data_IF_362227625842
#
_entry.id   IF_362227625842
#
_cell.length_a   1.000
_cell.length_b   1.000
_cell.length_c   1.000
_cell.angle_alpha   90.00
_cell.angle_beta   90.00
_cell.angle_gamma   90.00
#
_symmetry.space_group_name_H-M   'P 1'
#
loop_
_entity.id
_entity.type
_entity.pdbx_description
1 polymer ?
#
# COMPACT_ATOMS: atom_id res chain seq x y z
N UNK A 1 -3.38 -58.03 58.87
CA UNK A 1 -2.46 -57.07 58.17
C UNK A 1 -3.64 -56.48 57.28
N UNK A 2 -4.29 -55.44 57.25
CA UNK A 2 -4.43 -54.39 56.58
C UNK A 2 -3.60 -53.46 55.83
N UNK A 3 -3.02 -53.71 53.74
CA UNK A 3 -2.31 -52.66 53.54
C UNK A 3 -3.17 -51.45 53.10
N UNK A 4 -2.92 -50.47 53.75
CA UNK A 4 -3.87 -48.70 52.98
C UNK A 4 -2.88 -48.08 51.81
N UNK A 5 -3.72 -48.30 50.96
CA UNK A 5 -3.29 -48.09 49.43
C UNK A 5 -3.58 -46.31 49.76
N UNK A 6 -2.44 -45.58 50.19
CA UNK A 6 -2.60 -43.95 49.64
C UNK A 6 -2.56 -43.70 48.28
N UNK A 7 -4.00 -43.21 48.07
CA UNK A 7 -4.48 -42.49 46.73
C UNK A 7 -3.41 -41.43 46.62
N UNK A 8 -2.18 -41.09 45.55
CA UNK A 8 -1.77 -40.41 45.05
C UNK A 8 -2.97 -38.99 44.95
N UNK A 9 -3.10 -37.87 45.08
CA UNK A 9 -3.68 -37.06 44.92
C UNK A 9 -3.09 -36.44 43.03
N UNK A 10 -3.27 -36.39 42.33
CA UNK A 10 -2.95 -36.09 41.00
C UNK A 10 -3.51 -34.70 41.11
N UNK A 11 -2.32 -33.23 41.39
CA UNK A 11 -2.37 -32.31 41.16
C UNK A 11 -2.63 -31.81 39.52
N UNK A 12 -3.45 -31.16 39.56
CA UNK A 12 -4.56 -31.36 38.45
C UNK A 12 -4.26 -29.24 38.12
N UNK A 13 -2.74 -28.99 37.55
CA UNK A 13 -2.14 -27.63 38.30
C UNK A 13 -2.22 -27.12 36.29
N UNK A 14 -2.61 -28.23 35.47
CA UNK A 14 -2.51 -27.87 33.82
C UNK A 14 -3.86 -27.08 33.21
N UNK A 15 -5.12 -26.68 34.41
CA UNK A 15 -6.51 -26.44 33.70
C UNK A 15 -6.64 -24.95 34.56
N UNK A 16 -5.78 -24.27 34.91
CA UNK A 16 -5.72 -22.44 35.18
C UNK A 16 -5.57 -21.77 34.21
N UNK A 17 -4.66 -21.85 33.17
CA UNK A 17 -4.00 -21.06 32.10
C UNK A 17 -5.06 -20.88 31.05
N UNK A 18 -5.76 -22.11 30.64
CA UNK A 18 -6.52 -22.14 29.59
C UNK A 18 -8.08 -21.63 30.25
N UNK A 19 -8.64 -21.48 30.85
CA UNK A 19 -10.18 -20.79 31.32
C UNK A 19 -9.51 -19.47 32.07
N UNK A 20 -8.62 -18.39 32.33
CA UNK A 20 -8.56 -17.59 32.95
C UNK A 20 -7.82 -16.27 32.17
N UNK A 21 -7.03 -16.65 31.16
CA UNK A 21 -6.47 -15.26 30.19
C UNK A 21 -7.64 -15.12 29.23
N UNK A 22 -8.01 -13.64 29.17
CA UNK A 22 -8.75 -13.22 28.32
C UNK A 22 -8.34 -13.32 27.07
N UNK A 23 -8.73 -13.60 25.66
CA UNK A 23 -8.60 -14.13 24.99
C UNK A 23 -8.12 -12.41 24.04
N UNK A 24 -8.44 -11.39 24.42
CA UNK A 24 -7.22 -10.08 24.23
C UNK A 24 -5.82 -10.18 24.27
N UNK A 25 -5.88 -10.64 25.81
CA UNK A 25 -4.32 -10.39 26.35
C UNK A 25 -3.32 -11.69 25.68
N UNK A 26 -4.64 -13.03 25.00
CA UNK A 26 -3.76 -14.09 24.45
C UNK A 26 -3.13 -13.26 22.93
N UNK A 27 -4.15 -12.62 22.57
CA UNK A 27 -3.97 -12.17 21.14
C UNK A 27 -2.99 -11.45 21.22
N UNK A 28 -2.32 -10.50 22.45
CA UNK A 28 -1.59 -9.25 22.35
C UNK A 28 -0.13 -10.22 22.52
N UNK A 29 -0.33 -11.35 23.36
CA UNK A 29 1.09 -11.72 23.78
C UNK A 29 1.57 -12.42 22.64
N UNK A 30 0.63 -13.25 21.61
CA UNK A 30 1.17 -14.15 20.87
C UNK A 30 1.51 -13.25 19.21
N UNK A 31 0.44 -12.48 19.42
CA UNK A 31 1.37 -11.04 17.89
C UNK A 31 2.58 -10.62 18.34
N UNK A 32 2.95 -10.45 19.45
CA UNK A 32 4.67 -10.42 19.54
C UNK A 32 6.07 -11.28 18.99
N UNK A 33 5.15 -12.83 19.36
CA UNK A 33 6.18 -13.41 19.05
C UNK A 33 6.27 -14.05 17.47
N UNK A 34 7.32 -14.13 17.11
CA UNK A 34 8.04 -14.46 15.79
C UNK A 34 7.24 -15.69 15.14
N UNK A 35 7.18 -16.15 14.32
CA UNK A 35 6.42 -16.82 13.48
C UNK A 35 6.55 -18.67 14.45
N UNK A 36 8.54 -18.62 14.89
CA UNK A 36 8.73 -20.06 15.63
C UNK A 36 7.79 -20.04 16.49
N UNK A 37 8.50 -19.25 17.47
CA UNK A 37 7.91 -19.50 18.52
C UNK A 37 6.25 -19.10 18.97
N UNK A 38 5.13 -18.44 17.71
CA UNK A 38 3.99 -18.58 17.79
C UNK A 38 3.70 -20.09 17.46
N UNK A 39 3.99 -20.57 16.28
CA UNK A 39 4.13 -21.97 16.37
C UNK A 39 4.21 -22.90 17.42
N UNK A 40 4.97 -22.55 18.51
CA UNK A 40 5.57 -23.75 19.77
C UNK A 40 4.34 -22.77 20.53
N UNK A 41 3.91 -21.52 20.53
CA UNK A 41 2.91 -21.69 21.81
C UNK A 41 1.62 -22.00 21.21
N UNK A 42 1.17 -22.30 19.94
CA UNK A 42 -0.09 -22.86 19.32
C UNK A 42 0.11 -24.46 19.92
N UNK A 43 0.95 -24.96 20.31
CA UNK A 43 0.82 -26.51 21.10
C UNK A 43 0.49 -26.54 22.42
N UNK A 44 0.29 -25.39 23.11
CA UNK A 44 0.24 -25.17 24.76
C UNK A 44 -1.41 -25.70 25.08
N UNK A 45 -2.23 -25.64 24.15
CA UNK A 45 -3.75 -25.56 24.57
C UNK A 45 -4.55 -25.41 23.27
N UNK A 46 -5.69 -25.67 23.17
CA UNK A 46 -6.92 -24.78 22.42
C UNK A 46 -7.01 -23.80 22.17
N UNK A 47 -7.29 -22.99 23.11
CA UNK A 47 -7.07 -21.49 23.00
C UNK A 47 -5.72 -20.82 22.49
N UNK A 48 -5.18 -21.37 22.58
CA UNK A 48 -3.53 -20.49 22.42
C UNK A 48 -3.19 -21.44 20.74
N UNK A 49 -4.05 -22.45 20.34
CA UNK A 49 -4.02 -22.75 18.98
C UNK A 49 -4.47 -21.75 18.19
N UNK A 50 -5.93 -21.26 18.77
CA UNK A 50 -7.16 -20.73 17.68
C UNK A 50 -6.39 -19.31 17.59
N UNK A 51 -5.97 -19.12 19.29
CA UNK A 51 -5.62 -17.41 19.16
C UNK A 51 -4.33 -17.41 18.32
N UNK A 52 -3.38 -17.97 18.46
CA UNK A 52 -2.04 -18.24 17.32
C UNK A 52 -2.16 -18.42 16.27
N UNK A 53 -3.35 -19.52 15.54
CA UNK A 53 -3.81 -19.72 13.94
C UNK A 53 -4.24 -18.28 13.55
N UNK A 54 -5.58 -17.51 14.37
CA UNK A 54 -5.87 -16.20 13.60
C UNK A 54 -4.67 -15.08 13.89
N UNK A 55 -3.63 -14.86 14.43
CA UNK A 55 -2.60 -13.86 14.39
C UNK A 55 -1.79 -14.50 13.03
N UNK A 56 -1.46 -16.02 12.98
CA UNK A 56 -0.96 -16.17 11.45
C UNK A 56 -2.01 -15.74 10.37
N UNK A 57 -2.90 -15.96 10.33
CA UNK A 57 -3.77 -15.48 9.39
C UNK A 57 -3.67 -13.85 8.77
N UNK A 58 -3.01 -13.16 9.94
CA UNK A 58 -2.38 -11.49 9.49
C UNK A 58 -2.17 -11.58 8.36
N UNK A 59 -2.29 -10.68 7.73
CA UNK A 59 -1.56 -10.43 6.19
C UNK A 59 0.05 -10.25 6.53
N UNK A 60 0.93 -10.50 5.39
CA UNK A 60 1.99 -10.83 5.64
C UNK A 60 2.73 -9.35 5.57
N UNK A 61 3.82 -9.20 5.92
CA UNK A 61 4.28 -7.67 5.26
C UNK A 61 4.03 -7.64 3.70
N UNK A 62 4.04 -6.68 3.51
CA UNK A 62 4.43 -6.42 2.24
C UNK A 62 5.99 -6.35 1.85
N UNK A 63 6.28 -6.46 0.44
CA UNK A 63 7.28 -6.66 -0.62
C UNK A 63 7.52 -5.31 -0.79
N UNK A 64 8.99 -5.10 -1.18
CA UNK A 64 9.24 -4.05 -2.04
C UNK A 64 9.77 -4.33 -3.24
N UNK A 65 8.58 -3.79 -4.50
CA UNK A 65 9.20 -3.81 -5.53
C UNK A 65 9.71 -2.78 -6.31
N UNK A 66 10.71 -2.42 -6.95
CA UNK A 66 11.73 -1.71 -7.34
C UNK A 66 12.64 -1.89 -8.55
N UNK A 67 13.03 -0.69 -9.53
CA UNK A 67 13.61 -1.26 -10.50
C UNK A 67 15.43 -1.23 -9.79
N UNK A 68 16.09 -2.07 -11.07
CA UNK A 68 17.73 -2.68 -10.74
C UNK A 68 17.94 -1.35 -11.35
N UNK A 69 18.67 -0.49 -11.06
CA UNK A 69 19.60 0.83 -11.25
C UNK A 69 20.82 -0.05 -11.37
N UNK A 70 20.54 -0.04 -12.97
CA UNK A 70 22.43 0.47 -14.04
C UNK A 70 22.57 1.59 -14.59
N UNK A 71 23.00 2.19 -13.45
CA UNK A 71 23.82 3.77 -14.24
C UNK A 71 24.88 3.93 -12.82
N UNK A 72 25.65 4.70 -13.37
CA UNK A 72 27.10 5.03 -12.76
C UNK A 72 27.06 6.07 -12.33
N UNK A 73 25.89 6.72 -11.82
CA UNK A 73 26.13 8.34 -11.60
C UNK A 73 24.50 8.43 -10.51
N UNK A 74 24.13 7.70 -10.18
CA UNK A 74 23.15 7.35 -9.43
C UNK A 74 21.68 8.05 -9.36
N UNK A 75 21.54 8.28 -10.68
CA UNK A 75 20.21 9.44 -11.21
C UNK A 75 19.82 8.35 -11.93
N UNK A 76 18.77 7.89 -11.74
CA UNK A 76 17.73 7.42 -12.75
C UNK A 76 17.04 8.56 -13.66
N UNK A 77 17.31 8.81 -14.95
CA UNK A 77 16.61 9.44 -15.63
C UNK A 77 14.72 8.77 -15.82
N UNK A 78 13.64 9.34 -15.14
CA UNK A 78 12.62 8.69 -14.82
C UNK A 78 11.82 7.97 -16.70
N UNK A 79 12.85 8.70 -17.81
CA UNK A 79 12.98 8.32 -19.14
C UNK A 79 13.67 7.16 -19.76
N UNK A 80 14.30 6.24 -18.43
CA UNK A 80 15.03 5.31 -18.66
C UNK A 80 14.04 4.02 -19.26
N UNK A 81 14.39 3.04 -19.70
CA UNK A 81 13.64 2.30 -19.44
C UNK A 81 14.37 0.82 -18.76
N UNK A 82 13.67 0.41 -17.97
CA UNK A 82 13.92 -0.50 -17.25
C UNK A 82 13.34 -1.74 -16.82
N UNK A 83 13.26 -3.04 -17.58
CA UNK A 83 13.02 -4.28 -17.42
C UNK A 83 13.30 -5.22 -15.72
N UNK A 84 14.22 -4.50 -15.24
CA UNK A 84 14.57 -5.54 -14.69
C UNK A 84 14.16 -5.11 -13.13
N UNK A 85 13.94 -5.61 -12.18
CA UNK A 85 13.50 -5.30 -11.03
C UNK A 85 13.77 -6.06 -9.81
N UNK A 86 13.54 -6.00 -8.65
CA UNK A 86 14.09 -6.36 -7.15
C UNK A 86 13.04 -6.40 -6.19
N UNK A 87 12.13 -7.97 -6.36
CA UNK A 87 11.61 -7.89 -5.18
C UNK A 87 12.31 -8.02 -3.85
N UNK A 88 11.76 -7.13 -2.58
CA UNK A 88 12.36 -7.38 -1.84
C UNK A 88 12.02 -7.63 -0.37
N UNK A 89 12.18 -8.66 -0.01
CA UNK A 89 11.57 -9.46 1.56
C UNK A 89 12.05 -8.45 2.73
N UNK A 90 11.33 -7.58 3.74
CA UNK A 90 12.30 -6.71 4.85
C UNK A 90 12.05 -7.54 5.87
N UNK A 91 11.51 -8.86 5.90
CA UNK A 91 11.28 -9.56 6.72
C UNK A 91 12.70 -10.69 7.45
N UNK A 92 12.62 -10.78 5.81
CA UNK A 92 13.62 -12.03 5.89
C UNK A 92 15.39 -11.04 5.79
N UNK A 93 15.16 -10.17 5.05
CA UNK A 93 16.34 -8.72 4.46
C UNK A 93 16.98 -9.48 2.97
N UNK A 94 15.95 -10.53 2.58
CA UNK A 94 16.42 -10.83 1.28
C UNK A 94 15.72 -10.47 0.01
N UNK A 95 16.91 -10.03 -1.00
CA UNK A 95 16.12 -9.59 -2.23
C UNK A 95 16.10 -11.16 -3.62
N UNK A 96 15.40 -10.81 -4.61
CA UNK A 96 15.05 -11.04 -5.95
C UNK A 96 14.89 -10.29 -6.86
N UNK A 97 15.77 -11.36 -7.78
CA UNK A 97 15.82 -10.55 -9.07
C UNK A 97 14.25 -11.26 -10.05
N UNK A 98 13.40 -9.78 -10.58
CA UNK A 98 12.88 -10.36 -11.63
C UNK A 98 13.09 -9.48 -12.80
N UNK A 99 12.64 -10.33 -13.91
CA UNK A 99 12.67 -9.42 -14.98
C UNK A 99 10.95 -9.39 -15.91
N UNK A 100 10.95 -8.18 -16.60
CA UNK A 100 9.42 -7.84 -17.16
C UNK A 100 9.80 -7.25 -18.48
N UNK A 101 10.10 -8.34 -19.39
CA UNK A 101 10.61 -8.08 -20.80
C UNK A 101 9.53 -7.04 -21.44
N UNK A 102 10.10 -5.85 -22.27
CA UNK A 102 9.09 -5.07 -23.12
C UNK A 102 8.19 -4.05 -21.80
N UNK A 103 8.72 -4.18 -20.65
CA UNK A 103 7.93 -2.91 -19.75
C UNK A 103 8.32 -1.71 -19.67
N UNK A 104 8.99 -0.79 -20.21
CA UNK A 104 9.92 -0.06 -21.02
C UNK A 104 9.73 0.97 -19.86
N UNK A 105 8.97 2.64 -20.59
CA UNK A 105 9.02 3.32 -19.34
C UNK A 105 7.41 3.12 -19.05
N UNK A 106 7.62 3.28 -17.67
CA UNK A 106 6.01 3.29 -16.88
C UNK A 106 6.10 3.52 -15.66
N UNK A 107 4.55 3.78 -15.06
CA UNK A 107 4.42 4.01 -14.11
C UNK A 107 3.07 3.09 -13.37
N UNK A 108 3.53 2.41 -12.09
CA UNK A 108 2.39 1.74 -11.15
C UNK A 108 1.60 2.88 -10.71
N UNK A 109 -0.17 2.42 -11.39
CA UNK A 109 -0.96 3.60 -10.94
C UNK A 109 -1.84 2.98 -10.06
N UNK A 110 -2.10 1.91 -9.32
CA UNK A 110 -2.34 0.91 -8.13
C UNK A 110 -2.35 -0.04 -7.92
N UNK A 111 -1.88 -0.92 -6.56
CA UNK A 111 -1.93 -2.37 -6.36
C UNK A 111 -3.10 -2.44 -5.78
N UNK A 112 -4.02 -4.00 -6.05
CA UNK A 112 -5.17 -4.55 -5.35
C UNK A 112 -5.01 -5.75 -5.32
N UNK A 113 -5.18 -6.80 -4.64
CA UNK A 113 -5.41 -8.38 -4.75
C UNK A 113 -4.01 -9.13 -5.33
N UNK A 114 -3.02 -8.94 -5.58
CA UNK A 114 -2.02 -9.66 -6.15
C UNK A 114 -1.73 -8.90 -7.53
N UNK A 115 -1.94 -7.39 -8.09
CA UNK A 115 -2.13 -6.75 -9.24
C UNK A 115 -1.54 -5.82 -9.03
N UNK A 116 -0.58 -5.31 -10.04
CA UNK A 116 -0.29 -3.88 -10.43
C UNK A 116 -1.56 -3.13 -11.73
N UNK A 117 -1.79 -2.12 -11.36
CA UNK A 117 -2.21 -1.26 -12.84
C UNK A 117 -1.05 -0.62 -13.53
N UNK A 118 -0.42 -0.97 -14.49
CA UNK A 118 0.85 -0.71 -15.14
C UNK A 118 0.03 0.33 -16.07
N UNK A 119 0.38 1.75 -16.39
CA UNK A 119 0.16 2.56 -17.78
C UNK A 119 1.69 2.39 -17.93
N UNK A 120 1.80 2.29 -19.30
CA UNK A 120 3.04 2.46 -20.16
C UNK A 120 3.05 3.77 -20.81
N UNK A 121 3.73 4.83 -21.16
CA UNK A 121 3.73 5.39 -21.87
C UNK A 121 4.74 5.96 -23.12
N UNK A 122 5.76 4.87 -23.56
CA UNK A 122 6.13 4.48 -24.68
C UNK A 122 5.15 4.25 -25.54
N UNK A 123 5.53 4.66 -27.14
CA UNK A 123 4.14 4.73 -27.98
C UNK A 123 4.11 3.36 -28.59
N UNK A 124 2.71 3.23 -28.92
CA UNK A 124 1.76 3.73 -28.77
C UNK A 124 1.50 3.93 -27.52
N UNK A 125 1.89 3.78 -26.13
CA UNK A 125 1.22 3.55 -24.72
C UNK A 125 0.35 2.35 -24.96
N UNK A 126 0.67 1.67 -23.52
CA UNK A 126 -0.49 0.74 -22.58
C UNK A 126 -0.78 0.70 -21.52
N UNK A 127 -1.90 0.21 -21.10
CA UNK A 127 -2.28 0.05 -19.64
C UNK A 127 -2.94 -1.47 -19.70
N UNK A 128 -2.59 -1.60 -18.36
CA UNK A 128 -2.37 -3.30 -18.31
C UNK A 128 -2.45 -3.67 -16.61
N UNK A 129 -2.94 -5.00 -16.56
CA UNK A 129 -2.49 -5.40 -15.14
C UNK A 129 -1.13 -5.87 -15.05
N UNK A 130 -0.19 -6.52 -14.10
CA UNK A 130 0.64 -7.20 -13.99
C UNK A 130 0.58 -7.53 -12.96
N UNK A 131 0.40 -8.86 -12.57
CA UNK A 131 0.87 -9.63 -11.49
C UNK A 131 2.49 -9.71 -11.09
N UNK A 132 3.75 -9.29 -10.21
CA UNK A 132 4.67 -9.13 -9.82
C UNK A 132 5.26 -10.45 -10.13
N UNK A 133 4.62 -11.79 -9.48
CA UNK A 133 5.12 -12.63 -9.24
C UNK A 133 5.01 -13.67 -10.18
N UNK A 134 4.19 -14.09 -10.95
CA UNK A 134 3.76 -14.92 -12.15
C UNK A 134 4.33 -14.05 -13.54
N UNK A 135 4.02 -12.74 -13.48
CA UNK A 135 4.73 -12.05 -14.77
C UNK A 135 3.41 -12.09 -15.64
N UNK A 136 2.31 -12.31 -15.21
CA UNK A 136 0.89 -12.45 -16.08
C UNK A 136 0.50 -11.10 -16.39
N UNK A 137 -0.28 -11.00 -17.73
CA UNK A 137 -0.37 -9.34 -17.99
C UNK A 137 -1.58 -9.66 -18.72
N UNK A 138 -2.72 -8.94 -18.09
CA UNK A 138 -3.92 -8.60 -18.86
C UNK A 138 -4.19 -7.26 -19.28
N UNK A 139 -3.82 -7.63 -20.90
CA UNK A 139 -4.02 -6.08 -21.26
C UNK A 139 -4.85 -5.23 -21.58
N UNK A 140 -5.51 -4.33 -21.25
CA UNK A 140 -6.63 -3.18 -21.41
C UNK A 140 -6.99 -2.20 -22.90
N UNK A 141 -8.02 -1.78 -23.16
CA UNK A 141 -7.90 -0.76 -24.29
C UNK A 141 -6.79 0.50 -24.23
N UNK A 142 -6.41 0.75 -25.52
CA UNK A 142 -5.29 1.89 -24.97
C UNK A 142 -5.94 2.75 -24.13
N UNK A 143 -5.28 3.19 -23.26
CA UNK A 143 -5.44 4.89 -22.48
C UNK A 143 -4.14 5.36 -21.73
N UNK A 144 -3.74 6.01 -22.01
CA UNK A 144 -2.79 6.74 -20.98
C UNK A 144 -3.16 7.70 -19.98
N UNK A 145 -3.73 7.00 -18.89
CA UNK A 145 -4.06 8.07 -17.87
C UNK A 145 -3.22 9.05 -16.98
N UNK A 146 -3.85 9.87 -15.89
CA UNK A 146 -3.62 10.77 -14.87
C UNK A 146 -3.19 9.73 -13.24
N UNK A 147 -3.81 9.08 -13.31
CA UNK A 147 -4.06 8.53 -11.92
C UNK A 147 -5.11 7.12 -13.13
N UNK A 148 -5.21 6.41 -11.62
CA UNK A 148 -6.63 4.93 -11.82
C UNK A 148 -6.25 3.90 -10.73
N UNK A 149 -7.52 3.54 -10.62
CA UNK A 149 -7.65 2.62 -9.21
C UNK A 149 -8.57 1.38 -9.99
N UNK A 150 -8.83 0.32 -9.11
CA UNK A 150 -9.21 -0.86 -9.80
C UNK A 150 -10.13 -1.38 -8.24
N UNK A 151 -11.54 -2.21 -8.98
CA UNK A 151 -11.98 -2.66 -7.34
C UNK A 151 -11.89 -3.92 -7.06
N UNK A 152 -11.10 -4.79 -7.88
CA UNK A 152 -10.52 -6.47 -7.56
C UNK A 152 -10.02 -6.67 -8.74
N UNK A 153 -9.59 -8.03 -8.48
CA UNK A 153 -8.08 -8.40 -9.78
C UNK A 153 -9.02 -8.52 -10.75
N UNK A 154 -8.26 -8.65 -11.75
CA UNK A 154 -8.66 -8.40 -13.28
C UNK A 154 -9.44 -10.29 -13.66
N UNK A 155 -8.67 -11.60 -12.73
CA UNK A 155 -9.27 -12.36 -12.99
C UNK A 155 -11.36 -12.87 -12.18
N UNK A 156 -11.81 -11.62 -11.76
CA UNK A 156 -12.59 -11.59 -11.15
C UNK A 156 -13.76 -11.06 -12.26
N UNK A 157 -14.76 -11.32 -12.39
CA UNK A 157 -16.23 -10.80 -12.93
C UNK A 157 -16.82 -9.08 -12.65
N UNK A 158 -16.31 -9.11 -11.33
CA UNK A 158 -16.90 -7.96 -10.26
C UNK A 158 -15.38 -6.63 -10.47
N UNK A 159 -14.41 -6.99 -11.72
CA UNK A 159 -13.12 -6.39 -11.81
C UNK A 159 -13.72 -4.80 -12.75
N UNK A 160 -13.74 -4.04 -11.62
CA UNK A 160 -13.81 -2.72 -12.42
C UNK A 160 -12.54 -1.64 -12.16
N UNK A 161 -12.31 -1.05 -13.45
CA UNK A 161 -11.02 -0.75 -13.19
C UNK A 161 -11.92 1.44 -13.60
N UNK A 162 -11.39 2.33 -13.20
CA UNK A 162 -11.25 3.86 -13.10
C UNK A 162 -10.61 3.91 -13.03
N UNK A 163 -10.09 5.38 -14.51
CA UNK A 163 -9.01 6.05 -14.39
C UNK A 163 -9.16 7.36 -14.97
N UNK A 164 -8.46 8.76 -14.60
CA UNK A 164 -8.81 9.90 -14.95
C UNK A 164 -7.65 10.18 -15.91
N UNK A 165 -8.21 10.67 -17.65
CA UNK A 165 -7.38 11.20 -18.41
C UNK A 165 -7.15 12.28 -18.39
N UNK A 166 -5.79 12.96 -19.15
CA UNK A 166 -5.37 14.73 -18.87
C UNK A 166 -6.70 15.46 -19.27
N UNK A 167 -7.69 14.71 -20.02
CA UNK A 167 -8.64 15.86 -20.18
C UNK A 167 -9.62 16.09 -19.00
N UNK A 168 -9.63 15.09 -18.06
CA UNK A 168 -9.92 15.44 -17.03
C UNK A 168 -11.10 14.46 -16.80
N UNK A 169 -11.37 13.90 -17.51
CA UNK A 169 -12.47 13.16 -17.37
C UNK A 169 -12.43 11.90 -17.02
N UNK A 170 -13.37 11.18 -16.45
CA UNK A 170 -13.11 9.70 -15.87
C UNK A 170 -13.57 8.41 -16.82
N UNK A 171 -12.82 7.56 -16.87
CA UNK A 171 -13.05 6.33 -18.21
C UNK A 171 -13.16 5.41 -17.15
N UNK A 172 -14.37 4.38 -17.13
CA UNK A 172 -13.88 3.03 -17.09
C UNK A 172 -14.28 1.98 -17.65
N UNK A 173 -13.92 0.61 -17.95
CA UNK A 173 -13.77 -0.58 -17.58
C UNK A 173 -13.83 -1.65 -17.47
N UNK A 174 -14.52 -2.42 -18.32
CA UNK A 174 -15.09 -4.51 -16.96
C UNK A 174 -14.58 -4.94 -18.03
N UNK A 175 -14.05 -6.13 -16.94
CA UNK A 175 -13.39 -7.37 -17.67
C UNK A 175 -14.59 -7.99 -19.24
N UNK A 176 -13.98 -8.12 -19.98
CA UNK A 176 -14.70 -8.31 -21.80
C UNK A 176 -15.24 -7.31 -22.51
N UNK A 177 -15.01 -5.62 -21.70
CA UNK A 177 -15.38 -4.83 -22.68
C UNK A 177 -14.21 -4.41 -23.50
N UNK A 178 -14.40 -3.76 -24.56
CA UNK A 178 -13.66 -3.60 -25.89
C UNK A 178 -12.76 -2.24 -26.33
N UNK A 179 -13.81 -1.59 -25.53
CA UNK A 179 -13.56 1.01 -25.31
C UNK A 179 -13.80 0.68 -23.84
N UNK A 180 -13.21 1.53 -23.63
CA UNK A 180 -13.33 2.44 -22.40
C UNK A 180 -14.76 3.32 -22.41
N UNK A 181 -15.46 3.13 -21.57
CA UNK A 181 -16.73 3.83 -20.92
C UNK A 181 -16.43 5.23 -21.08
N UNK A 182 -16.48 6.67 -21.21
CA UNK A 182 -16.07 7.68 -21.22
C UNK A 182 -17.58 8.23 -20.24
N UNK A 183 -16.78 8.97 -19.38
CA UNK A 183 -17.91 9.84 -18.23
C UNK A 183 -17.30 11.35 -18.31
N UNK A 184 -18.65 12.34 -19.05
CA UNK A 184 -18.30 13.40 -19.22
C UNK A 184 -18.98 14.29 -18.66
N UNK A 185 -19.21 15.06 -17.25
CA UNK A 185 -18.97 15.88 -16.74
C UNK A 185 -18.72 17.42 -16.44
N UNK A 186 -19.74 18.39 -16.80
CA UNK A 186 -19.68 19.61 -16.88
C UNK A 186 -18.93 20.26 -16.08
N UNK A 187 -18.74 19.65 -15.14
CA UNK A 187 -18.04 20.89 -14.28
C UNK A 187 -16.40 20.62 -14.21
N UNK A 188 -16.14 21.21 -15.33
CA UNK A 188 -14.37 21.35 -15.45
C UNK A 188 -13.53 22.36 -14.64
N UNK A 189 -13.28 21.69 -13.18
CA UNK A 189 -12.18 22.52 -12.76
C UNK A 189 -11.12 23.06 -13.55
N UNK A 190 -11.17 24.06 -13.88
CA UNK A 190 -9.96 24.71 -15.08
C UNK A 190 -8.57 24.16 -13.99
N UNK A 191 -7.18 23.58 -15.04
CA UNK A 191 -6.21 23.52 -14.38
C UNK A 191 -5.99 22.87 -13.16
N UNK A 192 -6.26 22.09 -12.58
CA UNK A 192 -6.03 20.86 -11.60
C UNK A 192 -6.01 19.88 -11.93
N UNK A 193 -4.74 19.01 -11.69
CA UNK A 193 -4.32 17.63 -12.05
C UNK A 193 -4.96 16.96 -10.99
N UNK A 194 -5.82 15.74 -11.66
CA UNK A 194 -5.79 14.29 -10.70
C UNK A 194 -4.58 13.43 -10.54
N UNK A 195 -4.19 13.10 -9.51
CA UNK A 195 -2.89 12.90 -9.45
C UNK A 195 -3.09 11.29 -8.59
N UNK A 196 -3.97 11.03 -7.66
CA UNK A 196 -3.89 9.96 -7.17
C UNK A 196 -5.54 9.60 -7.01
N UNK A 197 -5.72 8.09 -7.10
CA UNK A 197 -6.99 7.00 -7.21
C UNK A 197 -6.71 5.87 -6.28
N UNK A 198 -8.25 5.82 -5.38
CA UNK A 198 -8.26 4.54 -4.49
C UNK A 198 -9.60 4.54 -4.88
N UNK A 199 -10.14 3.06 -4.56
CA UNK A 199 -11.38 2.16 -4.73
C UNK A 199 -11.39 2.29 -3.20
N UNK A 200 -12.58 2.15 -2.58
CA UNK A 200 -12.94 2.05 -1.44
C UNK A 200 -14.60 2.01 -1.75
N UNK A 201 -15.54 0.93 -0.66
CA UNK A 201 -16.74 1.00 -0.42
C UNK A 201 -17.77 1.04 -1.78
N UNK A 202 -16.90 0.67 -3.09
CA UNK A 202 -17.80 0.35 -4.11
C UNK A 202 -17.67 1.91 -5.07
N UNK A 203 -16.89 2.75 -4.63
CA UNK A 203 -16.98 4.27 -5.08
C UNK A 203 -15.03 4.31 -5.36
N UNK A 204 -15.09 5.01 -6.08
CA UNK A 204 -13.68 5.79 -6.61
C UNK A 204 -13.30 7.14 -5.75
N UNK A 205 -12.22 7.29 -5.31
CA UNK A 205 -11.84 8.32 -4.54
C UNK A 205 -10.86 8.80 -5.21
N UNK A 206 -10.56 10.31 -6.05
CA UNK A 206 -9.44 10.84 -6.49
C UNK A 206 -9.38 12.15 -6.06
N UNK A 207 -7.88 12.10 -5.59
CA UNK A 207 -7.41 13.05 -5.08
C UNK A 207 -6.63 14.12 -6.49
N UNK A 208 -6.76 15.79 -6.18
CA UNK A 208 -6.25 16.27 -6.85
C UNK A 208 -4.89 17.07 -6.47
N UNK A 209 -3.92 17.61 -7.24
CA UNK A 209 -2.68 17.87 -6.55
C UNK A 209 -2.98 19.04 -5.87
N UNK A 210 -4.01 19.77 -5.79
CA UNK A 210 -4.55 20.92 -4.91
C UNK A 210 -5.27 20.16 -3.63
N UNK A 211 -5.51 19.70 -3.51
CA UNK A 211 -5.94 19.11 -2.47
C UNK A 211 -7.57 18.19 -2.50
N UNK A 212 -8.19 18.75 -3.93
CA UNK A 212 -9.61 18.88 -4.05
C UNK A 212 -10.06 17.20 -4.17
N UNK A 213 -11.17 16.23 -3.24
CA UNK A 213 -11.63 15.09 -3.52
C UNK A 213 -12.72 15.33 -4.33
N UNK A 214 -12.87 14.07 -5.16
CA UNK A 214 -13.61 13.79 -6.12
C UNK A 214 -14.08 12.39 -5.86
N UNK A 215 -15.70 11.76 -6.23
CA UNK A 215 -15.68 10.65 -5.79
C UNK A 215 -16.52 10.14 -6.97
N UNK A 216 -16.16 9.59 -7.79
CA UNK A 216 -16.72 8.32 -8.80
C UNK A 216 -17.71 7.44 -7.97
N UNK A 217 -19.05 7.54 -8.07
CA UNK A 217 -20.28 6.51 -7.70
C UNK A 217 -20.43 5.35 -9.21
N UNK A 218 -19.92 4.22 -9.57
CA UNK A 218 -19.95 3.57 -10.80
C UNK A 218 -21.86 2.73 -11.12
N UNK A 219 -22.20 2.58 -10.02
CA UNK A 219 -23.63 2.36 -10.35
C UNK A 219 -24.69 3.38 -10.67
N UNK A 220 -24.76 4.61 -10.21
CA UNK A 220 -25.28 5.82 -10.25
C UNK A 220 -24.51 6.93 -11.59
N UNK A 221 -23.67 6.02 -12.28
CA UNK A 221 -22.48 6.94 -13.16
C UNK A 221 -22.01 8.49 -12.89
N UNK A 222 -21.96 8.73 -11.59
CA UNK A 222 -22.02 10.43 -10.96
C UNK A 222 -20.39 10.42 -10.39
N UNK A 223 -20.42 11.62 -11.12
CA UNK A 223 -18.87 12.15 -10.63
C UNK A 223 -18.74 13.45 -10.19
N UNK A 224 -18.74 13.35 -8.80
CA UNK A 224 -18.96 14.73 -7.99
C UNK A 224 -17.53 15.23 -7.04
N UNK A 225 -17.72 16.39 -6.89
CA UNK A 225 -16.56 17.37 -6.04
C UNK A 225 -17.19 17.02 -4.78
N UNK A 226 -16.32 16.49 -3.75
CA UNK A 226 -17.04 16.46 -2.30
C UNK A 226 -16.57 17.86 -1.64
N UNK A 227 -17.65 18.85 -0.89
CA UNK A 227 -17.62 20.13 -0.08
C UNK A 227 -16.34 19.90 0.66
N UNK A 228 -15.13 18.61 1.05
CA UNK A 228 -14.55 18.47 2.00
C UNK A 228 -13.56 19.79 1.51
N UNK A 229 -13.29 20.86 2.39
CA UNK A 229 -11.93 21.21 2.56
C UNK A 229 -11.02 20.86 2.09
N UNK A 230 -9.84 21.53 1.57
CA UNK A 230 -8.36 20.18 1.24
C UNK A 230 -7.92 20.19 2.43
N UNK A 231 -7.50 19.12 2.77
CA UNK A 231 -6.81 18.73 4.33
C UNK A 231 -5.44 19.16 3.53
N UNK A 232 -4.56 19.38 2.66
CA UNK A 232 -3.35 19.69 2.26
C UNK A 232 -3.74 21.44 1.66
N UNK A 233 -2.96 22.33 2.27
CA UNK A 233 -2.76 23.76 2.12
C UNK A 233 -2.40 23.63 0.62
N UNK A 234 -3.40 24.45 -0.15
CA UNK A 234 -2.88 24.85 -1.55
C UNK A 234 -1.88 25.86 -1.71
N UNK A 235 -0.49 24.96 -2.08
CA UNK A 235 0.60 25.64 -3.01
C UNK A 235 -0.17 26.69 -3.83
N UNK A 236 0.57 28.26 -2.93
CA UNK A 236 0.30 29.18 -4.18
C UNK A 236 -0.21 29.28 -5.52
N UNK A 237 -1.47 30.10 -6.08
CA UNK A 237 -1.86 29.75 -7.52
C UNK A 237 -0.30 29.50 -8.32
N UNK A 238 0.05 30.18 -7.94
CA UNK A 238 1.52 31.09 -9.23
C UNK A 238 2.76 29.39 -9.12
N UNK A 239 2.33 28.88 -8.17
CA UNK A 239 3.03 27.50 -7.56
C UNK A 239 2.62 25.83 -8.62
N UNK A 240 1.39 26.34 -8.47
CA UNK A 240 0.47 25.18 -9.08
C UNK A 240 1.35 24.71 -10.01
N UNK A 241 2.05 25.41 -10.79
CA UNK A 241 2.28 25.07 -12.73
C UNK A 241 3.80 24.56 -11.83
N UNK A 242 4.76 24.80 -11.01
CA UNK A 242 6.14 23.79 -10.30
C UNK A 242 5.46 22.35 -9.70
N UNK A 243 5.88 21.86 -10.64
CA UNK A 243 5.94 20.44 -9.98
C UNK A 243 5.86 19.91 -8.92
N UNK A 244 5.52 19.16 -8.02
CA UNK A 244 5.17 19.35 -6.64
C UNK A 244 6.51 17.99 -5.99
N UNK A 245 7.44 18.06 -7.02
CA UNK A 245 8.60 17.42 -6.71
C UNK A 245 9.81 18.43 -6.40
N UNK A 246 9.47 19.34 -6.77
CA UNK A 246 10.40 20.42 -6.52
C UNK A 246 10.47 21.10 -5.05
N UNK A 247 9.11 20.78 -4.49
CA UNK A 247 9.71 21.60 -3.31
C UNK A 247 9.13 20.58 -1.83
N UNK A 248 9.24 19.42 -2.58
CA UNK A 248 9.51 18.27 -1.29
C UNK A 248 8.01 17.72 -0.73
N UNK A 249 6.77 18.28 -0.72
CA UNK A 249 5.68 18.03 -0.57
C UNK A 249 5.19 16.92 -0.72
N UNK A 250 5.05 15.55 -0.96
CA UNK A 250 4.55 14.28 -1.21
C UNK A 250 3.76 14.30 -0.50
N UNK A 251 2.30 13.42 -1.26
CA UNK A 251 1.08 13.43 -0.71
C UNK A 251 0.87 11.86 -1.32
N UNK A 252 0.15 11.19 -0.47
CA UNK A 252 -0.57 9.50 -0.27
C UNK A 252 -1.40 9.78 -0.17
N UNK A 253 -2.21 8.65 -1.17
CA UNK A 253 -3.56 7.96 -0.71
C UNK A 253 -3.96 6.89 -0.30
N UNK A 254 -4.77 6.53 0.18
CA UNK A 254 -4.70 4.84 0.78
C UNK A 254 -5.84 4.72 1.20
N UNK A 255 -6.57 3.07 1.03
CA UNK A 255 -7.68 2.29 1.67
C UNK A 255 -7.32 1.88 2.71
N UNK A 256 -8.37 1.45 3.65
CA UNK A 256 -8.25 0.80 5.03
C UNK A 256 -9.35 0.42 5.38
N UNK A 257 -9.60 -0.98 4.89
CA UNK A 257 -11.34 -1.80 5.61
C UNK A 257 -12.24 -0.83 5.49
N UNK A 258 -12.26 0.04 4.43
CA UNK A 258 -13.54 1.02 3.62
C UNK A 258 -13.19 2.46 4.12
N UNK A 259 -12.30 2.75 4.59
CA UNK A 259 -11.64 4.03 5.19
C UNK A 259 -10.56 4.81 4.29
N UNK A 260 -10.97 6.08 3.76
CA UNK A 260 -9.91 6.77 3.23
C UNK A 260 -9.23 7.57 3.56
N UNK A 261 -7.48 7.13 3.98
CA UNK A 261 -6.61 8.18 3.95
C UNK A 261 -5.51 8.86 3.79
N UNK A 262 -5.46 10.20 3.50
CA UNK A 262 -4.45 10.83 3.41
C UNK A 262 -3.02 11.56 3.83
N UNK A 263 -1.81 10.70 3.59
CA UNK A 263 -0.64 11.14 4.30
C UNK A 263 -0.05 12.30 3.64
N UNK A 264 0.29 13.80 4.43
CA UNK A 264 1.05 14.57 3.80
C UNK A 264 2.44 14.67 4.18
N UNK A 265 3.79 14.84 3.28
CA UNK A 265 4.68 14.95 4.20
C UNK A 265 5.47 16.00 3.28
N UNK A 266 6.38 16.56 4.24
CA UNK A 266 7.08 17.61 3.91
C UNK A 266 8.72 17.16 4.19
N UNK A 267 9.16 17.58 3.00
CA UNK A 267 10.95 17.14 2.84
C UNK A 267 11.66 17.97 3.09
N UNK A 268 11.33 19.46 3.62
CA UNK A 268 12.03 20.68 4.10
C UNK A 268 11.77 20.91 5.28
N UNK A 269 12.87 20.98 6.31
CA UNK A 269 13.00 21.91 7.58
C UNK A 269 12.39 21.09 8.87
N UNK A 270 11.10 20.16 8.33
CA UNK A 270 11.12 19.65 9.98
C UNK A 270 10.17 18.05 9.83
N UNK A 271 10.89 17.50 8.43
CA UNK A 271 10.00 16.07 7.97
C UNK A 271 9.02 15.72 9.10
N UNK A 272 7.68 16.44 9.18
CA UNK A 272 6.63 16.18 9.40
C UNK A 272 5.68 15.29 8.36
N UNK A 273 5.01 14.18 9.63
CA UNK A 273 3.88 13.99 8.49
C UNK A 273 2.43 14.18 8.85
N UNK A 274 1.57 14.76 8.29
CA UNK A 274 0.12 15.11 8.54
C UNK A 274 -0.13 13.50 8.12
N UNK A 275 -1.80 12.96 9.12
CA UNK A 275 -1.91 11.96 8.45
C UNK A 275 -3.81 12.34 8.45
N UNK A 276 -4.36 12.26 7.66
CA UNK A 276 -5.92 12.82 7.73
C UNK A 276 -6.96 11.24 7.01
N UNK A 277 -8.09 11.20 7.75
CA UNK A 277 -8.91 10.28 7.70
C UNK A 277 -10.30 10.94 7.12
N UNK A 278 -10.92 10.48 5.87
CA UNK A 278 -12.08 10.89 5.24
C UNK A 278 -13.20 10.51 6.25
N UNK A 279 -14.08 11.90 6.57
CA UNK A 279 -14.97 11.28 7.30
C UNK A 279 -16.67 11.94 6.26
N UNK A 280 -17.06 10.93 5.76
CA UNK A 280 -17.44 10.81 4.71
C UNK A 280 -19.14 11.81 5.00
N UNK A 281 -19.69 10.79 6.23
CA UNK A 281 -20.73 11.09 7.35
C UNK A 281 -20.74 12.97 7.41
N UNK A 282 -19.57 13.99 7.67
CA UNK A 282 -19.60 14.96 7.95
C UNK A 282 -18.77 15.77 7.07
N UNK A 283 -18.66 15.30 5.98
CA UNK A 283 -17.54 15.75 4.90
C UNK A 283 -16.58 16.60 5.19
N UNK A 284 -16.03 16.10 6.12
CA UNK A 284 -14.66 16.37 6.41
C UNK A 284 -13.60 15.57 6.53
N UNK A 285 -12.43 16.41 6.52
CA UNK A 285 -11.00 15.55 6.73
C UNK A 285 -10.48 15.70 8.38
N UNK A 286 -10.90 14.72 8.89
CA UNK A 286 -9.88 14.49 10.55
C UNK A 286 -8.68 14.35 10.69
N UNK A 287 -7.98 15.21 10.94
CA UNK A 287 -6.51 14.85 11.15
C UNK A 287 -6.44 13.77 12.40
N UNK A 288 -5.29 13.16 12.22
CA UNK A 288 -5.11 11.91 13.34
C UNK A 288 -3.60 12.13 13.53
N UNK A 289 -3.62 12.09 14.88
CA UNK A 289 -2.75 12.38 15.51
C UNK A 289 -1.40 10.77 15.68
N UNK A 290 -2.30 9.70 15.47
CA UNK A 290 -1.57 8.72 15.42
C UNK A 290 -2.28 7.46 14.33
N UNK A 291 -2.05 6.46 13.64
CA UNK A 291 -2.14 5.23 12.82
C UNK A 291 -3.20 3.84 14.02
N UNK A 292 -2.77 4.49 15.29
CA UNK A 292 -3.30 3.51 16.34
C UNK A 292 -2.71 2.13 15.86
N UNK A 293 -3.63 0.99 15.57
CA UNK A 293 -2.78 -0.61 15.13
C UNK A 293 -2.13 -0.46 13.54
N UNK A 294 -2.49 0.63 13.10
CA UNK A 294 -1.80 0.26 11.59
C UNK A 294 -0.43 0.50 11.60
N UNK A 295 0.34 0.09 10.49
CA UNK A 295 1.05 0.20 9.68
C UNK A 295 0.88 0.43 7.98
N UNK A 296 1.20 1.23 7.88
CA UNK A 296 1.65 2.12 6.36
C UNK A 296 2.64 1.96 5.73
N UNK A 297 2.59 1.06 4.52
CA UNK A 297 3.76 1.04 3.62
C UNK A 297 3.17 2.02 2.25
N UNK A 298 4.45 3.37 2.75
CA UNK A 298 4.06 4.52 1.72
C UNK A 298 4.59 4.09 0.08
N UNK A 299 3.89 3.83 -0.72
CA UNK A 299 4.29 3.92 -2.17
C UNK A 299 3.24 5.11 -2.76
N UNK A 300 4.15 6.14 -3.78
CA UNK A 300 3.84 6.84 -4.89
C UNK A 300 2.21 6.90 -5.09
N UNK A 301 1.73 5.41 -5.60
CA UNK A 301 0.33 5.25 -6.10
C UNK A 301 0.02 3.78 -5.79
N UNK A 302 0.96 3.15 -4.88
CA UNK A 302 0.97 1.93 -4.53
C UNK A 302 1.16 1.64 -2.94
N UNK A 303 0.44 2.50 -2.04
CA UNK A 303 0.62 2.64 -0.58
C UNK A 303 -0.40 0.89 0.01
N UNK A 304 0.15 1.06 0.57
CA UNK A 304 -0.50 -0.39 1.48
C UNK A 304 -0.82 0.02 2.90
N UNK A 305 -1.80 -0.67 3.57
CA UNK A 305 -1.64 -0.52 4.83
C UNK A 305 -1.95 -2.15 5.56
N UNK A 306 -1.52 -1.94 6.96
CA UNK A 306 -1.64 -3.28 7.61
C UNK A 306 -2.19 -2.97 8.92
N UNK A 307 -3.21 -3.94 9.50
CA UNK A 307 -3.06 -4.11 10.71
C UNK A 307 -1.72 -4.52 11.78
N UNK A 308 -1.20 -3.69 12.75
CA UNK A 308 0.08 -4.17 13.24
C UNK A 308 0.07 -5.49 13.64
N UNK A 309 1.12 -6.68 13.29
CA UNK A 309 1.13 -7.78 13.54
C UNK A 309 2.31 -7.86 15.00
N UNK A 310 3.24 -6.89 15.05
CA UNK A 310 4.06 -6.63 16.41
C UNK A 310 3.76 -5.00 16.26
N UNK A 311 3.68 -5.36 18.12
CA UNK A 311 3.72 -3.72 18.85
C UNK A 311 4.88 -2.60 18.76
N UNK A 312 5.83 -3.33 17.75
CA UNK A 312 6.99 -2.72 17.40
C UNK A 312 6.73 -2.07 15.66
N UNK A 313 5.81 -2.56 15.21
CA UNK A 313 5.87 -1.25 14.14
C UNK A 313 4.24 -0.72 13.89
N UNK A 314 3.08 -0.92 14.97
CA UNK A 314 2.35 -0.19 15.05
C UNK A 314 2.81 1.68 15.44
N UNK A 315 1.63 2.42 14.50
CA UNK A 315 1.91 3.52 14.20
C UNK A 315 3.30 3.97 13.36
N UNK A 316 3.51 3.33 12.23
CA UNK A 316 4.64 3.30 11.51
C UNK A 316 3.87 3.70 9.85
N UNK A 317 5.30 4.56 9.43
CA UNK A 317 4.90 4.79 8.09
C UNK A 317 6.72 3.98 7.01
N UNK A 318 6.48 2.99 6.82
CA UNK A 318 7.89 2.94 5.91
C UNK A 318 7.51 3.17 4.55
N UNK A 319 8.87 3.65 3.95
CA UNK A 319 8.87 4.42 2.77
C UNK A 319 9.98 4.05 2.04
N UNK A 320 9.76 3.55 0.43
CA UNK A 320 10.85 3.09 -0.13
C UNK A 320 12.27 4.15 0.31
N UNK A 321 13.57 3.73 0.21
CA UNK A 321 14.18 5.17 0.14
C UNK A 321 15.41 4.60 -0.91
N UNK A 322 16.18 5.09 -1.61
CA UNK A 322 16.82 4.63 -3.38
C UNK A 322 18.13 3.82 -3.08
N UNK A 323 18.62 3.63 -2.23
CA UNK A 323 19.51 3.35 -1.16
C UNK A 323 19.56 2.42 0.00
N UNK A 324 19.16 0.83 -0.13
CA UNK A 324 19.57 -0.02 0.58
C UNK A 324 19.39 0.20 1.98
N UNK A 325 18.81 1.04 2.31
CA UNK A 325 17.94 1.12 3.66
C UNK A 325 16.35 1.71 4.26
N UNK A 326 15.42 1.05 4.64
CA UNK A 326 13.82 0.62 5.17
C UNK A 326 14.18 2.21 5.95
N UNK A 327 13.36 3.37 5.49
CA UNK A 327 13.52 4.00 6.73
C UNK A 327 12.00 4.12 6.64
N UNK A 328 11.56 4.28 8.07
CA UNK A 328 10.37 4.12 8.83
C UNK A 328 9.91 5.42 9.75
N UNK A 329 8.89 6.14 9.37
CA UNK A 329 8.55 7.77 10.23
C UNK A 329 7.69 6.79 11.62
N UNK A 330 8.00 7.26 12.16
CA UNK A 330 6.82 6.90 13.85
C UNK A 330 6.18 8.08 14.02
N UNK A 331 4.73 8.24 13.38
CA UNK A 331 3.87 9.00 14.09
C UNK A 331 3.89 9.68 15.32
N UNK A 332 3.85 8.78 16.65
CA UNK A 332 4.31 8.89 18.11
C UNK A 332 5.43 9.90 18.02
N UNK A 333 6.54 9.58 17.48
CA UNK A 333 7.87 10.49 18.09
C UNK A 333 8.34 11.74 16.69
N UNK A 334 6.91 11.78 15.84
CA UNK A 334 7.58 12.60 14.90
C UNK A 334 8.73 12.92 14.54
N UNK A 335 9.70 11.93 14.06
CA UNK A 335 10.81 11.62 13.62
C UNK A 335 10.87 10.64 12.52
N UNK A 336 11.67 10.89 11.49
CA UNK A 336 12.50 9.55 11.14
C UNK A 336 13.59 9.23 11.75
N UNK A 337 13.63 7.71 11.62
CA UNK A 337 14.68 6.71 11.56
C UNK A 337 15.22 6.82 10.95
N UNK A 338 16.64 6.77 10.67
CA UNK A 338 17.46 6.81 9.72
C UNK A 338 17.35 7.43 8.64
N UNK A 339 17.09 8.55 7.94
CA UNK A 339 17.17 9.17 6.75
C UNK A 339 18.53 9.54 6.55
N UNK A 340 19.77 9.53 5.73
CA UNK A 340 20.57 10.37 5.29
C UNK A 340 20.38 11.60 4.60
N UNK A 341 21.00 12.71 4.56
CA UNK A 341 20.65 13.87 4.03
C UNK A 341 20.42 13.65 2.58
N UNK A 342 19.43 14.03 1.52
CA UNK A 342 18.89 14.18 0.58
C UNK A 342 18.35 13.14 -0.31
N UNK A 343 17.85 11.91 0.06
CA UNK A 343 17.58 11.01 -0.28
C UNK A 343 16.13 10.74 -0.22
N UNK A 344 14.77 11.43 -0.86
CA UNK A 344 13.40 11.88 -0.75
C UNK A 344 13.29 10.87 -2.08
N UNK A 345 13.23 9.57 -2.88
CA UNK A 345 12.75 9.77 -4.03
C UNK A 345 11.45 8.47 -3.70
N UNK A 346 10.03 8.92 -3.87
CA UNK A 346 9.09 7.67 -3.85
C UNK A 346 9.11 8.35 -5.52
N UNK A 347 9.29 7.53 -6.15
CA UNK A 347 9.20 6.90 -7.49
C UNK A 347 7.93 6.64 -7.80
N UNK A 348 7.23 6.64 -9.11
CA UNK A 348 6.33 5.57 -9.32
C UNK A 348 6.28 4.48 -10.08
N UNK A 349 7.50 4.06 -9.96
CA UNK A 349 7.69 3.22 -10.52
C UNK A 349 8.63 2.17 -9.45
N UNK A 350 8.20 2.64 -7.80
CA UNK A 350 8.47 1.58 -6.69
C UNK A 350 6.81 1.01 -6.51
N UNK A 351 7.15 -0.16 -5.89
CA UNK A 351 5.38 -0.57 -5.51
C UNK A 351 5.95 -1.46 -4.55
N UNK A 352 4.68 -1.02 -3.37
CA UNK A 352 4.62 -2.10 -2.16
C UNK A 352 3.50 -3.19 -2.98
N UNK A 353 4.19 -4.31 -2.75
CA UNK A 353 2.91 -5.59 -2.97
C UNK A 353 2.79 -6.42 -2.45
N UNK A 354 1.64 -7.36 -1.73
CA UNK A 354 1.80 -8.67 -1.19
C UNK A 354 2.62 -9.99 -1.39
N UNK A 355 3.33 -10.53 -0.69
CA UNK A 355 3.88 -11.47 -0.81
C UNK A 355 3.26 -12.66 -1.44
N UNK A 356 3.69 -13.68 -2.38
CA UNK A 356 2.63 -14.77 -2.78
C UNK A 356 2.58 -15.51 -1.72
N UNK A 357 1.15 -16.36 -2.07
CA UNK A 357 0.71 -17.16 -0.94
C UNK A 357 1.19 -18.23 -1.52
N UNK A 358 1.67 -19.14 -2.95
CA UNK A 358 2.16 -20.11 -3.43
C UNK A 358 4.14 -19.86 -3.11
N UNK A 359 4.63 -21.06 -3.15
CA UNK A 359 5.77 -20.92 -3.28
C UNK A 359 6.39 -20.69 -4.79
N UNK A 360 6.49 -19.57 -5.00
CA UNK A 360 6.98 -19.06 -6.26
C UNK A 360 8.74 -19.55 -6.48
N UNK A 361 8.98 -19.87 -7.62
CA UNK A 361 10.33 -19.91 -7.40
C UNK A 361 10.83 -18.90 -7.79
N UNK A 362 11.50 -18.06 -7.45
CA UNK A 362 12.17 -16.50 -7.20
C UNK A 362 13.58 -17.11 -7.08
N UNK A 363 14.66 -16.38 -7.91
CA UNK A 363 15.78 -16.90 -7.91
C UNK A 363 16.55 -15.74 -7.10
N UNK A 364 16.97 -15.53 -5.94
CA UNK A 364 17.66 -15.13 -5.05
C UNK A 364 18.90 -13.96 -5.71
N UNK A 365 18.86 -12.69 -5.51
CA UNK A 365 19.74 -11.38 -5.91
C UNK A 365 20.68 -11.02 -4.42
N UNK A 366 21.89 -11.42 -4.82
CA UNK A 366 22.84 -10.76 -3.93
C UNK A 366 23.76 -9.74 -4.71
N UNK A 367 23.53 -8.87 -4.08
CA UNK A 367 24.49 -7.27 -4.83
C UNK A 367 26.08 -7.67 -4.67
N UNK A 368 26.49 -7.70 -5.45
CA UNK A 368 27.82 -7.77 -5.86
C UNK A 368 28.41 -6.91 -4.93
N UNK A 369 28.27 -5.91 -4.20
CA UNK A 369 28.95 -4.76 -3.99
C UNK A 369 28.47 -4.43 -2.30
N UNK A 370 29.04 -5.21 -1.88
CA UNK A 370 29.68 -5.54 -0.37
C UNK A 370 30.90 -4.20 -0.14
#
# INVERSE_FOLDING_TARGET
>A
KRSSIKKKKKCNTGLLWDQKTPSDLLHEILSRLELRANIQASTVCKSWCEAAASIRKLQPRPWLLYPLKRSSRGFTDPDTPCETYILFDPLRNQSYKQEFPGLGCHKFLSYKDGWLLVSKYDYPGALFFLNPFTRERVYLPLLVPCCGAFSAAPTSTSCLVACVNYYFEIMTWRLGETVWTTHCFGNHIRGRKWDKCVFSNGMFFCLSTCGYLRVFDPHRATWNILPVKPCILPLEPCLAFCQPSLMGMRVLMMEHEGDVYVISTFSNYNNQASVFKLNLKREVWEEKKELGSLTVFAGYHTSLTRASLLALDRNKMYTSHAARSFVYYSLAGNKFSRCPPGCNYLSDRFAWVDPPHNQVNLSPYHDVFD
#
